data_IF_513047006833
#
_entry.id   IF_513047006833
#
_cell.length_a   1.000
_cell.length_b   1.000
_cell.length_c   1.000
_cell.angle_alpha   90.00
_cell.angle_beta   90.00
_cell.angle_gamma   90.00
#
_symmetry.space_group_name_H-M   'P 1'
#
loop_
_entity.id
_entity.type
_entity.pdbx_description
1 polymer ?
#
# COMPACT_ATOMS: atom_id res chain seq x y z
N UNK A 1 14.69 -18.92 -24.03
CA UNK A 1 15.00 -18.39 -22.78
C UNK A 1 13.88 -18.75 -22.29
N UNK A 2 13.24 -19.31 -20.86
CA UNK A 2 12.19 -19.73 -20.17
C UNK A 2 12.05 -18.57 -19.52
N UNK A 3 10.35 -18.68 -19.69
CA UNK A 3 9.63 -17.55 -18.63
C UNK A 3 9.29 -18.41 -17.53
N UNK A 4 9.03 -18.09 -16.47
CA UNK A 4 8.46 -18.27 -15.08
C UNK A 4 6.96 -18.83 -15.04
N UNK A 5 6.46 -17.46 -15.70
CA UNK A 5 4.68 -18.23 -16.29
C UNK A 5 4.47 -17.14 -17.89
N UNK A 6 3.49 -17.80 -18.18
CA UNK A 6 2.41 -17.29 -19.02
C UNK A 6 0.84 -17.35 -18.83
N UNK A 7 0.54 -16.58 -19.06
CA UNK A 7 -0.91 -16.14 -18.64
C UNK A 7 -1.63 -16.28 -20.45
N UNK A 8 -2.42 -17.12 -20.73
CA UNK A 8 -2.85 -17.86 -22.31
C UNK A 8 -4.07 -16.81 -22.51
N UNK A 9 -4.67 -16.64 -23.72
CA UNK A 9 -5.83 -16.39 -23.99
C UNK A 9 -7.02 -15.38 -23.16
N UNK A 10 -6.38 -14.92 -22.46
CA UNK A 10 -6.88 -13.74 -21.33
C UNK A 10 -7.72 -12.29 -22.23
N UNK A 11 -8.97 -11.94 -22.27
CA UNK A 11 -9.00 -10.80 -22.15
C UNK A 11 -7.96 -9.61 -21.07
N UNK A 12 -7.24 -8.89 -21.82
CA UNK A 12 -6.34 -8.28 -21.06
C UNK A 12 -7.02 -6.60 -21.11
N UNK A 13 -7.02 -6.19 -20.10
CA UNK A 13 -7.67 -4.69 -19.29
C UNK A 13 -6.23 -4.13 -18.47
N UNK A 14 -5.36 -3.19 -19.35
CA UNK A 14 -3.66 -3.16 -18.69
C UNK A 14 -4.16 -1.65 -18.00
N UNK A 15 -5.09 -1.18 -18.12
CA UNK A 15 -5.14 0.09 -16.71
C UNK A 15 -4.92 1.26 -17.93
N UNK A 16 -4.29 1.10 -19.06
CA UNK A 16 -3.97 2.52 -19.71
C UNK A 16 -5.02 3.35 -20.56
N UNK A 17 -6.51 2.71 -20.70
CA UNK A 17 -7.64 3.27 -21.25
C UNK A 17 -7.67 2.77 -22.52
N UNK A 18 -6.65 2.09 -22.99
CA UNK A 18 -7.10 1.40 -24.45
C UNK A 18 -8.12 0.31 -24.03
N UNK A 19 -8.53 -0.11 -25.48
CA UNK A 19 -9.68 -1.07 -25.85
C UNK A 19 -8.80 -2.11 -25.00
N UNK A 20 -9.80 -3.00 -24.13
CA UNK A 20 -9.31 -4.33 -23.85
C UNK A 20 -8.73 -5.48 -25.68
N UNK A 21 -8.22 -6.18 -25.52
CA UNK A 21 -7.70 -7.40 -26.30
C UNK A 21 -7.38 -8.54 -25.35
N UNK A 22 -7.86 -9.82 -26.70
CA UNK A 22 -7.23 -10.93 -26.44
C UNK A 22 -5.67 -11.32 -26.62
N UNK A 23 -4.71 -11.51 -25.52
CA UNK A 23 -3.51 -11.51 -25.21
C UNK A 23 -2.90 -12.39 -24.78
N UNK A 24 -1.03 -12.26 -24.92
CA UNK A 24 -0.56 -13.37 -23.83
C UNK A 24 0.64 -12.60 -22.92
N UNK A 25 0.35 -12.88 -21.37
CA UNK A 25 1.52 -11.79 -20.69
C UNK A 25 2.88 -12.76 -20.23
N UNK A 26 4.06 -12.77 -20.45
CA UNK A 26 5.04 -13.45 -20.51
C UNK A 26 5.35 -12.76 -19.09
N UNK A 27 5.94 -14.00 -17.57
CA UNK A 27 7.01 -13.13 -16.49
C UNK A 27 7.83 -13.44 -16.46
N UNK A 28 9.00 -13.21 -16.26
CA UNK A 28 10.08 -13.54 -15.73
C UNK A 28 10.49 -12.85 -15.00
N UNK A 29 11.37 -13.53 -13.76
CA UNK A 29 12.25 -12.90 -12.55
C UNK A 29 11.33 -12.25 -11.93
N UNK A 30 9.80 -12.02 -11.77
CA UNK A 30 8.95 -11.31 -11.15
C UNK A 30 8.22 -9.91 -11.91
N UNK A 31 8.74 -10.44 -12.92
CA UNK A 31 8.24 -8.89 -14.22
C UNK A 31 7.55 -9.27 -14.80
N UNK A 32 6.82 -8.49 -15.44
CA UNK A 32 5.61 -8.90 -17.09
C UNK A 32 7.66 -8.15 -18.08
N UNK A 33 7.83 -9.30 -19.00
CA UNK A 33 8.75 -9.54 -19.59
C UNK A 33 7.89 -8.88 -21.19
N UNK A 34 6.87 -9.71 -22.14
CA UNK A 34 6.41 -9.06 -22.84
C UNK A 34 4.93 -9.36 -22.64
N UNK A 35 4.06 -8.41 -23.48
CA UNK A 35 2.98 -8.32 -23.72
C UNK A 35 2.47 -8.81 -25.07
N UNK A 36 1.90 -9.79 -25.84
CA UNK A 36 1.59 -9.82 -27.14
C UNK A 36 0.17 -10.14 -27.41
N UNK A 37 -0.56 -9.91 -28.51
CA UNK A 37 -1.48 -10.26 -29.34
C UNK A 37 -1.95 -11.82 -29.56
N UNK A 38 -0.52 -12.33 -30.24
CA UNK A 38 -0.50 -13.72 -30.66
C UNK A 38 0.02 -14.09 -29.49
N UNK A 39 0.17 -15.66 -29.53
CA UNK A 39 0.90 -17.14 -29.21
C UNK A 39 2.19 -16.69 -30.00
N UNK A 40 3.53 -16.81 -28.96
CA UNK A 40 4.48 -17.06 -29.47
C UNK A 40 4.77 -18.38 -29.42
N UNK A 41 5.64 -19.79 -29.95
CA UNK A 41 5.74 -21.21 -29.31
C UNK A 41 7.34 -20.77 -28.50
N UNK A 42 6.86 -20.32 -27.09
CA UNK A 42 8.03 -20.35 -25.84
C UNK A 42 7.35 -21.26 -25.02
N UNK A 43 8.89 -21.48 -23.99
CA UNK A 43 8.83 -22.22 -22.92
C UNK A 43 8.41 -21.60 -21.65
N UNK A 44 8.17 -21.81 -20.86
CA UNK A 44 7.81 -21.22 -19.48
C UNK A 44 7.62 -22.61 -18.59
N UNK A 45 8.10 -22.38 -17.15
CA UNK A 45 7.95 -23.33 -16.06
C UNK A 45 6.31 -23.47 -15.92
N UNK A 46 5.29 -22.41 -16.04
CA UNK A 46 4.25 -23.08 -15.97
C UNK A 46 3.24 -21.86 -16.89
N UNK A 47 2.25 -22.69 -17.05
CA UNK A 47 1.37 -21.52 -17.90
C UNK A 47 -0.43 -22.20 -17.49
N UNK A 48 -0.70 -20.93 -17.58
CA UNK A 48 -2.16 -20.64 -17.18
C UNK A 48 -3.13 -19.73 -18.07
N UNK A 49 -3.69 -20.82 -18.61
CA UNK A 49 -5.44 -20.50 -19.63
C UNK A 49 -6.09 -20.08 -18.95
N UNK A 50 -6.37 -18.41 -19.33
CA UNK A 50 -7.08 -17.54 -19.13
C UNK A 50 -8.33 -17.18 -20.14
N UNK A 51 -8.70 -18.47 -20.92
CA UNK A 51 -9.90 -18.48 -21.73
C UNK A 51 -10.85 -18.12 -20.93
N UNK A 52 -11.77 -16.72 -22.03
CA UNK A 52 -13.04 -16.30 -20.84
C UNK A 52 -12.78 -15.72 -19.65
N UNK A 53 -11.95 -15.16 -19.57
CA UNK A 53 -11.16 -14.55 -17.99
C UNK A 53 -11.01 -13.53 -18.36
N UNK A 54 -10.93 -12.19 -17.03
CA UNK A 54 -10.12 -10.83 -17.73
C UNK A 54 -9.18 -11.20 -17.05
N UNK A 55 -7.92 -10.81 -17.48
CA UNK A 55 -6.89 -10.21 -16.91
C UNK A 55 -6.29 -8.75 -16.97
N UNK A 56 -6.41 -8.55 -15.54
CA UNK A 56 -5.93 -6.82 -15.31
C UNK A 56 -4.69 -6.88 -14.38
N UNK A 57 -4.19 -6.00 -13.96
CA UNK A 57 -3.32 -5.35 -13.28
C UNK A 57 -3.72 -5.88 -11.88
N UNK A 58 -3.59 -5.75 -10.91
CA UNK A 58 -3.39 -6.13 -9.21
C UNK A 58 -4.87 -4.65 -8.65
N UNK A 59 -5.20 -4.63 -8.11
CA UNK A 59 -6.20 -3.60 -7.59
C UNK A 59 -5.39 -2.54 -6.23
N UNK A 60 -5.28 -1.76 -6.54
CA UNK A 60 -4.71 -0.79 -5.28
C UNK A 60 -5.60 -0.50 -3.91
N UNK A 61 -6.09 -0.90 -3.07
CA UNK A 61 -6.89 -0.24 -2.05
C UNK A 61 -6.10 0.92 -1.21
N UNK A 62 -6.72 1.93 -1.42
CA UNK A 62 -6.45 3.23 -1.46
C UNK A 62 -6.50 3.52 0.38
N UNK A 63 -7.38 2.66 0.75
CA UNK A 63 -8.24 3.62 2.30
C UNK A 63 -8.11 1.98 2.80
N UNK A 64 -6.96 2.16 3.40
CA UNK A 64 -7.36 -0.05 4.40
C UNK A 64 -6.83 0.36 5.66
N UNK A 65 -7.20 -0.47 6.52
CA UNK A 65 -6.84 -0.48 8.13
C UNK A 65 -6.54 -1.85 8.12
N UNK A 66 -5.78 -3.26 7.48
CA UNK A 66 -5.57 -4.33 7.45
C UNK A 66 -3.63 -3.97 7.81
N UNK A 67 -3.18 -3.30 7.90
CA UNK A 67 -1.34 -3.14 8.94
C UNK A 67 -2.26 -3.58 9.95
N UNK A 68 -3.21 -3.29 10.60
CA UNK A 68 -3.19 -3.52 12.46
C UNK A 68 -3.16 -5.17 12.48
N UNK A 69 -3.74 -5.92 11.92
CA UNK A 69 -3.75 -7.46 11.66
C UNK A 69 -2.82 -8.06 10.54
N UNK A 70 -1.94 -7.61 9.88
CA UNK A 70 -1.01 -7.93 9.24
C UNK A 70 0.02 -8.67 9.59
N UNK A 71 0.72 -8.37 10.70
CA UNK A 71 1.75 -9.44 11.34
C UNK A 71 0.70 -10.92 12.01
N UNK A 72 -0.28 -10.35 12.28
CA UNK A 72 -1.05 -11.94 12.98
C UNK A 72 -1.91 -12.55 11.92
N UNK A 73 -1.82 -12.44 10.65
CA UNK A 73 -2.79 -12.75 9.45
C UNK A 73 -1.87 -12.35 8.07
N UNK A 74 -0.08 -12.44 7.90
CA UNK A 74 0.29 -11.70 7.00
C UNK A 74 -0.19 -12.47 5.48
N UNK A 75 -1.17 -13.13 5.21
CA UNK A 75 -1.62 -13.58 4.05
C UNK A 75 -2.12 -12.66 3.40
N UNK A 76 -3.58 -11.69 4.65
CA UNK A 76 -4.41 -11.03 4.28
C UNK A 76 -5.27 -11.04 3.25
N UNK A 77 -5.46 -12.94 3.36
CA UNK A 77 -6.25 -13.87 2.14
C UNK A 77 -7.66 -12.93 1.39
N UNK A 78 -8.81 -12.48 2.55
CA UNK A 78 -9.90 -11.73 2.43
C UNK A 78 -9.37 -10.53 0.81
N UNK A 79 -8.52 -9.75 1.36
CA UNK A 79 -7.61 -9.14 -0.12
C UNK A 79 -7.10 -9.82 -1.51
N UNK A 80 -6.58 -10.29 -1.04
CA UNK A 80 -5.67 -11.21 -2.37
C UNK A 80 -6.78 -12.13 -3.20
N UNK A 81 -8.10 -12.36 -2.08
CA UNK A 81 -9.18 -13.43 -3.11
C UNK A 81 -9.59 -12.33 -3.51
N UNK A 82 -9.84 -10.95 -3.42
CA UNK A 82 -10.59 -9.74 -4.37
C UNK A 82 -9.67 -9.25 -5.33
N UNK A 83 -8.23 -9.52 -5.75
CA UNK A 83 -7.47 -9.17 -6.88
C UNK A 83 -6.99 -7.94 -5.94
N UNK A 84 -6.96 -7.30 -5.03
CA UNK A 84 -6.24 -6.88 -4.18
C UNK A 84 -4.42 -7.37 -4.61
N UNK A 85 -3.69 -6.20 -4.77
CA UNK A 85 -2.15 -6.85 -4.43
C UNK A 85 -1.50 -5.93 -3.99
N UNK A 86 -1.73 -4.48 -3.88
CA UNK A 86 -1.41 -3.50 -2.83
C UNK A 86 -2.40 -2.49 -2.23
N UNK A 87 -2.13 -2.26 -0.93
CA UNK A 87 -2.67 -1.81 0.13
C UNK A 87 -2.04 -0.45 0.65
N UNK A 88 -3.11 0.42 0.90
CA UNK A 88 -2.24 1.76 1.90
C UNK A 88 -2.97 1.80 2.98
N UNK A 89 -2.24 1.33 3.67
CA UNK A 89 -2.79 1.44 5.79
C UNK A 89 -1.89 2.72 6.20
N UNK A 90 -2.13 3.15 7.40
CA UNK A 90 -1.86 4.41 8.15
C UNK A 90 -3.03 5.21 7.76
N UNK A 91 -4.22 4.82 7.30
CA UNK A 91 -5.19 5.71 7.03
C UNK A 91 -5.95 6.70 8.39
N UNK A 92 -6.78 7.69 8.03
CA UNK A 92 -7.74 8.15 9.32
C UNK A 92 -6.87 9.17 10.30
N UNK A 93 -5.69 9.13 9.87
CA UNK A 93 -4.93 9.96 11.18
C UNK A 93 -3.82 8.86 12.44
N UNK A 94 -3.97 7.96 11.99
CA UNK A 94 -4.13 6.28 12.63
C UNK A 94 -2.48 4.80 11.54
N UNK A 95 -1.19 5.07 12.79
CA UNK A 95 -0.40 4.41 11.98
C UNK A 95 0.11 3.67 12.92
N UNK A 96 0.80 2.06 12.75
CA UNK A 96 2.17 1.84 13.51
C UNK A 96 2.91 3.42 13.37
N UNK A 97 3.65 3.01 14.48
CA UNK A 97 4.76 4.05 14.50
C UNK A 97 6.10 2.94 15.47
N UNK A 98 7.44 2.99 15.58
CA UNK A 98 7.79 3.57 14.63
C UNK A 98 7.71 3.17 13.41
N UNK A 99 7.65 3.94 12.17
CA UNK A 99 7.34 3.14 10.47
C UNK A 99 8.48 1.96 10.48
N UNK A 100 9.75 2.92 10.58
CA UNK A 100 10.75 1.52 10.46
C UNK A 100 10.67 0.18 10.92
N UNK A 101 10.52 0.12 12.15
CA UNK A 101 10.40 -0.93 12.83
C UNK A 101 8.87 -1.98 12.53
N UNK A 102 7.93 -0.80 11.87
CA UNK A 102 6.92 -1.55 11.72
C UNK A 102 7.21 -2.91 10.42
N UNK A 103 7.91 -2.16 9.22
CA UNK A 103 7.91 -2.21 7.36
C UNK A 103 9.44 -3.38 8.13
N UNK A 104 9.74 -3.16 9.08
CA UNK A 104 11.09 -4.40 9.10
C UNK A 104 10.22 -5.70 9.21
N UNK A 105 9.41 -5.55 10.79
CA UNK A 105 8.63 -6.23 10.83
C UNK A 105 7.91 -7.18 10.16
N UNK A 106 6.97 -6.51 8.95
CA UNK A 106 6.53 -7.10 7.98
C UNK A 106 7.12 -7.67 6.58
N UNK A 107 7.95 -7.01 6.45
CA UNK A 107 9.40 -7.69 5.42
C UNK A 107 9.51 -9.02 6.12
N UNK A 108 10.27 -9.18 7.61
CA UNK A 108 10.62 -10.40 7.78
C UNK A 108 9.49 -11.76 7.73
N UNK A 109 8.25 -11.21 8.08
CA UNK A 109 7.19 -12.16 8.36
C UNK A 109 7.00 -12.46 6.61
N UNK A 110 6.98 -11.96 6.03
CA UNK A 110 6.75 -11.81 4.47
C UNK A 110 5.13 -11.61 4.94
N UNK A 111 4.39 -10.81 3.84
CA UNK A 111 2.85 -10.19 3.63
C UNK A 111 2.65 -10.67 2.29
N UNK A 112 1.29 -10.99 2.11
CA UNK A 112 0.62 -11.33 0.63
C UNK A 112 0.82 -9.91 0.00
N UNK A 113 0.07 -9.04 0.32
CA UNK A 113 -0.33 -8.06 -0.52
C UNK A 113 0.83 -6.93 -0.80
N UNK A 114 1.32 -6.19 -1.10
CA UNK A 114 1.96 -5.19 -1.56
C UNK A 114 1.69 -4.41 -0.10
N UNK A 115 2.24 -3.14 0.66
CA UNK A 115 1.75 -2.30 2.03
C UNK A 115 2.87 -0.92 2.11
N UNK A 116 2.08 0.11 1.18
CA UNK A 116 2.61 1.44 1.21
C UNK A 116 2.34 2.19 3.03
N UNK A 117 2.54 2.51 3.27
CA UNK A 117 1.70 3.15 4.88
C UNK A 117 2.08 4.87 4.88
N UNK A 118 0.83 5.70 5.56
CA UNK A 118 0.91 6.76 5.70
C UNK A 118 1.52 6.89 7.30
N UNK A 119 2.05 7.64 7.69
CA UNK A 119 2.14 8.14 9.13
C UNK A 119 0.96 9.22 9.14
N UNK A 120 0.21 8.48 10.41
CA UNK A 120 -0.80 8.82 11.27
C UNK A 120 -0.69 10.12 12.08
N UNK A 121 -1.63 11.66 11.76
CA UNK A 121 -1.33 12.57 12.14
C UNK A 121 -1.64 12.64 13.87
N UNK A 122 -2.28 11.50 14.19
CA UNK A 122 -3.04 11.21 15.16
C UNK A 122 -1.93 10.44 16.23
N UNK A 123 -1.01 9.55 15.90
CA UNK A 123 -0.57 8.66 15.82
C UNK A 123 0.71 9.39 16.94
N UNK A 124 1.38 10.98 15.44
CA UNK A 124 2.33 11.70 15.93
C UNK A 124 1.64 12.25 17.01
N UNK A 125 0.43 13.28 17.18
CA UNK A 125 0.22 14.17 18.27
C UNK A 125 0.12 13.46 19.26
N UNK A 126 -0.52 12.10 19.56
CA UNK A 126 0.01 10.97 20.69
C UNK A 126 1.04 11.37 21.14
N UNK A 127 2.29 10.56 20.22
CA UNK A 127 3.58 10.56 20.75
C UNK A 127 3.95 11.60 21.60
N UNK A 128 3.90 13.31 20.87
CA UNK A 128 4.28 14.45 21.62
C UNK A 128 3.39 14.30 22.98
N UNK A 129 2.14 14.41 22.75
CA UNK A 129 1.41 15.63 23.41
C UNK A 129 0.29 14.43 24.26
N UNK A 130 0.56 13.51 23.79
CA UNK A 130 -0.76 12.31 24.78
C UNK A 130 -2.09 12.29 24.12
N UNK A 131 -3.09 12.81 25.01
CA UNK A 131 -4.54 12.82 24.01
C UNK A 131 -4.84 13.93 24.75
N UNK A 132 -4.40 14.96 25.68
CA UNK A 132 -4.59 16.03 25.97
C UNK A 132 -5.63 17.18 24.85
N UNK A 133 -7.02 17.74 25.75
CA UNK A 133 -7.66 18.33 24.95
C UNK A 133 -7.23 19.99 24.71
N UNK A 134 -6.21 20.29 23.94
CA UNK A 134 -5.63 21.81 23.87
C UNK A 134 -4.91 21.57 22.88
N UNK A 135 -4.68 22.94 21.91
CA UNK A 135 -3.66 23.04 20.68
C UNK A 135 -2.05 22.55 21.17
N UNK A 136 -1.53 22.00 20.30
CA UNK A 136 0.05 22.07 20.39
C UNK A 136 0.54 23.51 20.86
N UNK A 137 1.56 23.54 21.64
CA UNK A 137 2.50 24.39 21.57
C UNK A 137 3.46 24.68 20.61
N UNK A 138 4.17 25.64 20.53
CA UNK A 138 5.68 25.99 19.04
C UNK A 138 6.34 24.80 19.72
N UNK A 139 6.75 24.54 20.35
CA UNK A 139 7.93 23.29 20.59
C UNK A 139 7.45 21.98 20.86
N UNK A 140 6.24 21.52 21.21
CA UNK A 140 5.46 20.56 20.56
C UNK A 140 4.76 20.42 18.97
N UNK A 141 4.53 21.55 18.46
CA UNK A 141 4.40 21.30 16.84
C UNK A 141 5.70 21.26 16.54
N UNK A 142 7.33 21.86 16.61
CA UNK A 142 8.41 20.98 15.92
C UNK A 142 8.45 19.93 16.01
N UNK A 143 8.55 19.23 17.48
CA UNK A 143 8.59 17.82 17.67
C UNK A 143 7.83 16.98 16.72
N UNK A 144 6.68 17.32 16.54
CA UNK A 144 5.82 16.95 15.61
C UNK A 144 5.94 16.87 13.99
N UNK A 145 6.92 17.83 13.53
CA UNK A 145 7.47 17.77 12.61
C UNK A 145 8.47 17.50 11.90
N UNK A 146 9.64 17.28 13.13
CA UNK A 146 10.53 16.22 13.24
C UNK A 146 10.22 14.60 13.26
N UNK A 147 9.19 14.21 13.81
CA UNK A 147 8.70 12.99 13.58
C UNK A 147 7.89 12.54 12.49
N UNK A 148 7.08 13.41 11.67
CA UNK A 148 6.67 13.66 10.17
C UNK A 148 7.96 13.48 9.67
N UNK A 149 8.71 14.31 9.67
CA UNK A 149 10.08 13.99 8.64
C UNK A 149 10.97 12.91 8.74
N UNK A 150 11.05 12.57 10.05
CA UNK A 150 11.45 11.48 10.30
C UNK A 150 10.77 10.02 9.84
N UNK A 151 9.67 10.26 9.77
CA UNK A 151 8.46 8.97 9.33
C UNK A 151 8.51 8.95 7.82
N UNK A 152 8.99 9.88 7.05
CA UNK A 152 8.93 10.54 5.85
C UNK A 152 10.28 9.46 5.26
N UNK A 153 11.24 9.89 5.91
CA UNK A 153 12.88 9.61 5.87
C UNK A 153 12.83 7.80 6.09
N UNK A 154 12.18 7.00 6.91
CA UNK A 154 12.25 5.39 7.25
C UNK A 154 11.15 5.12 6.35
N UNK A 155 10.33 5.84 5.32
CA UNK A 155 9.48 4.99 4.32
C UNK A 155 8.33 5.27 4.09
N UNK A 156 7.31 6.23 5.16
CA UNK A 156 5.81 6.94 4.93
C UNK A 156 5.69 7.56 3.63
N UNK A 157 4.95 7.43 2.45
CA UNK A 157 4.31 7.43 1.48
C UNK A 157 3.43 8.95 1.45
N UNK A 158 3.64 9.36 2.66
CA UNK A 158 2.56 10.69 2.97
C UNK A 158 1.96 10.56 4.48
N UNK A 159 1.29 11.62 4.89
CA UNK A 159 0.53 11.90 6.14
C UNK A 159 -0.69 11.44 5.95
N UNK A 160 -1.49 11.07 6.81
CA UNK A 160 -2.91 10.79 6.73
C UNK A 160 -3.48 11.75 8.11
N UNK A 161 -4.45 12.05 7.98
CA UNK A 161 -5.34 13.26 9.11
C UNK A 161 -6.33 12.38 9.61
N UNK A 162 -7.23 12.62 10.28
CA UNK A 162 -8.61 12.60 10.79
C UNK A 162 -8.93 12.61 11.90
N UNK A 163 -9.61 13.82 11.59
CA UNK A 163 -10.04 15.09 12.90
C UNK A 163 -11.22 14.52 13.13
N UNK A 164 -11.90 13.37 12.97
CA UNK A 164 -13.11 13.14 14.02
C UNK A 164 -12.82 12.50 14.73
N UNK A 165 -11.49 11.55 14.94
CA UNK A 165 -10.72 10.94 16.43
C UNK A 165 -9.91 11.65 17.23
N UNK A 166 -10.03 11.16 18.66
CA UNK A 166 -8.92 12.14 19.32
C UNK A 166 -7.56 11.17 19.52
N UNK A 167 -6.05 11.72 19.31
CA UNK A 167 -6.38 13.14 19.87
C UNK A 167 -6.77 14.69 18.86
N UNK A 168 -6.37 14.09 17.42
CA UNK A 168 -6.98 14.84 16.18
C UNK A 168 -7.18 15.60 16.35
N UNK A 169 -8.76 15.37 16.50
CA UNK A 169 -10.41 16.35 16.94
C UNK A 169 -9.46 17.37 17.39
N UNK A 170 -8.50 17.80 18.37
CA UNK A 170 -8.27 19.18 19.31
C UNK A 170 -7.05 19.51 18.71
N UNK A 171 -6.92 19.36 17.11
CA UNK A 171 -5.93 20.05 16.58
C UNK A 171 -6.58 21.38 15.99
N UNK A 172 -5.74 22.08 15.09
CA UNK A 172 -6.84 23.54 14.16
C UNK A 172 -5.88 23.26 12.92
N UNK A 173 -6.19 24.07 12.01
CA UNK A 173 -5.74 23.84 10.19
C UNK A 173 -4.40 24.36 10.79
N UNK A 174 -3.82 25.28 11.51
CA UNK A 174 -2.49 25.88 11.32
C UNK A 174 -1.72 24.36 11.29
N UNK A 175 -1.90 23.61 12.68
CA UNK A 175 -1.18 22.77 13.22
C UNK A 175 -0.88 21.43 11.80
N UNK A 176 -1.88 21.13 10.97
CA UNK A 176 -1.87 20.22 9.82
C UNK A 176 -1.46 20.76 8.70
N UNK A 177 -1.69 22.01 8.73
CA UNK A 177 -0.77 22.48 7.48
C UNK A 177 0.15 22.68 7.62
N UNK A 178 1.01 22.74 9.06
CA UNK A 178 2.60 22.71 8.97
C UNK A 178 3.24 21.14 9.43
N UNK A 179 1.98 20.05 9.76
CA UNK A 179 2.82 19.15 9.25
C UNK A 179 2.75 18.34 7.86
N UNK A 180 2.24 18.62 6.98
CA UNK A 180 1.74 18.61 5.75
C UNK A 180 2.74 19.00 4.59
#
# INVERSE_FOLDING_TARGET
NEYDFIIENGLIIDGSGQSSYIGTIYIKNGRIAHLEKSLSNVKAKKKIDATGKIVSPGFIDMHTHSERNSLDHPLIENYLQQGVTTMVGGNCGSSPFPINDFINKTQSKGIGPNLALLIGHNTIRKEVMGTENRLANDDELEDMKKLVENSMKEGAFGMSTGLKYIPGAYSNTDEVVALA
#
